data_IF_051962628637
#
_entry.id   IF_051962628637
#
_cell.length_a   1.000
_cell.length_b   1.000
_cell.length_c   1.000
_cell.angle_alpha   90.00
_cell.angle_beta   90.00
_cell.angle_gamma   90.00
#
_symmetry.space_group_name_H-M   'P 1'
#
loop_
_entity.id
_entity.type
_entity.pdbx_description
1 polymer ?
#
# COMPACT_ATOMS: atom_id res chain seq x y z
N UNK A 1 -26.88 -17.04 1.63
CA UNK A 1 -25.40 -17.23 1.59
C UNK A 1 -24.83 -15.79 1.47
N UNK A 2 -23.74 -16.33 1.97
CA UNK A 2 -22.77 -14.95 2.64
C UNK A 2 -22.54 -13.76 1.43
N UNK A 3 -22.32 -12.75 1.33
CA UNK A 3 -21.75 -11.43 0.69
C UNK A 3 -20.63 -12.07 0.50
N UNK A 4 -20.12 -11.39 -0.79
CA UNK A 4 -18.30 -11.51 -0.31
C UNK A 4 -17.99 -10.30 -0.13
N UNK A 5 -16.67 -10.02 0.68
CA UNK A 5 -15.83 -9.10 1.11
C UNK A 5 -14.72 -9.07 -0.31
N UNK A 6 -14.00 -8.29 -1.23
CA UNK A 6 -13.26 -8.37 -2.08
C UNK A 6 -12.26 -7.34 -2.02
N UNK A 7 -11.03 -7.70 -1.52
CA UNK A 7 -10.02 -7.54 -1.39
C UNK A 7 -8.81 -7.32 -1.96
N UNK A 8 -8.15 -5.92 -2.27
CA UNK A 8 -6.78 -6.30 -3.18
C UNK A 8 -5.89 -4.99 -2.48
N UNK A 9 -4.61 -5.42 -2.21
CA UNK A 9 -4.04 -5.00 -2.07
C UNK A 9 -2.20 -5.60 -1.42
N UNK A 10 -1.18 -4.91 -0.41
CA UNK A 10 0.05 -5.41 -0.83
C UNK A 10 0.14 -6.55 0.31
N UNK A 11 1.70 -6.26 0.92
CA UNK A 11 1.60 -7.59 1.99
C UNK A 11 1.39 -7.51 3.23
N UNK A 12 1.12 -5.92 3.54
CA UNK A 12 0.10 -5.81 4.77
C UNK A 12 -1.04 -6.56 4.92
N UNK A 13 -1.42 -6.65 3.57
CA UNK A 13 -3.12 -7.62 3.82
C UNK A 13 -3.03 -8.99 3.02
N UNK A 14 -1.68 -9.40 2.56
CA UNK A 14 -1.31 -10.85 1.75
C UNK A 14 -1.06 -11.94 3.29
N UNK A 15 -2.39 -12.85 2.88
CA UNK A 15 -2.44 -13.99 3.79
C UNK A 15 -1.12 -14.64 3.82
N UNK A 16 -0.69 -14.99 2.51
CA UNK A 16 0.99 -15.84 2.30
C UNK A 16 2.10 -15.10 3.09
N UNK A 17 1.54 -13.37 3.40
CA UNK A 17 3.07 -13.07 3.40
C UNK A 17 3.77 -13.87 4.72
N UNK A 18 5.47 -13.47 4.04
CA UNK A 18 6.18 -14.36 5.25
C UNK A 18 7.19 -13.05 5.28
N UNK A 19 7.58 -12.96 6.34
CA UNK A 19 9.16 -11.81 6.68
C UNK A 19 10.43 -12.10 6.31
N UNK A 20 11.10 -11.67 5.34
CA UNK A 20 12.31 -11.31 5.01
C UNK A 20 13.83 -11.43 5.84
N UNK A 21 13.11 -10.97 7.11
CA UNK A 21 14.05 -10.47 8.12
C UNK A 21 14.05 -11.48 9.65
N UNK A 22 13.28 -12.07 9.25
CA UNK A 22 12.63 -13.20 10.51
C UNK A 22 11.98 -14.56 9.87
N UNK A 23 12.95 -14.98 8.72
CA UNK A 23 12.37 -16.51 8.34
C UNK A 23 11.26 -16.96 9.01
N UNK A 24 12.07 -17.78 10.01
CA UNK A 24 11.62 -18.61 10.88
C UNK A 24 10.57 -18.15 11.81
N UNK A 25 9.88 -17.01 11.60
CA UNK A 25 8.70 -16.33 12.77
C UNK A 25 7.57 -17.03 12.21
N UNK A 26 6.68 -17.92 12.70
CA UNK A 26 5.48 -18.00 12.75
C UNK A 26 4.71 -16.74 12.31
N UNK A 27 3.82 -16.72 11.22
CA UNK A 27 3.19 -15.51 10.70
C UNK A 27 1.64 -15.94 10.54
N UNK A 28 1.25 -17.35 10.95
CA UNK A 28 0.15 -18.05 10.43
C UNK A 28 -1.12 -17.26 10.88
N UNK A 29 -1.04 -16.28 11.73
CA UNK A 29 -2.37 -15.70 12.10
C UNK A 29 -3.08 -14.95 11.05
N UNK A 30 -4.38 -14.60 11.02
CA UNK A 30 -4.98 -13.84 10.25
C UNK A 30 -4.79 -12.45 10.20
N UNK A 31 -4.52 -12.88 8.88
CA UNK A 31 -4.74 -11.10 8.66
C UNK A 31 -5.63 -9.80 8.37
N UNK A 32 -5.34 -8.63 8.74
CA UNK A 32 -6.54 -7.63 8.75
C UNK A 32 -7.96 -7.79 7.98
N UNK A 33 -7.90 -8.48 6.74
CA UNK A 33 -8.97 -8.68 5.97
C UNK A 33 -9.86 -9.84 6.10
N UNK A 34 -9.06 -11.19 6.79
CA UNK A 34 -9.93 -12.35 7.28
C UNK A 34 -10.64 -11.72 8.69
N UNK A 35 -9.81 -10.89 9.19
CA UNK A 35 -10.36 -10.32 10.53
C UNK A 35 -11.58 -9.45 10.45
N UNK A 36 -11.68 -9.00 9.31
CA UNK A 36 -12.59 -7.84 8.71
C UNK A 36 -13.85 -8.38 8.24
N UNK A 37 -13.44 -9.49 7.34
CA UNK A 37 -14.71 -10.88 6.84
C UNK A 37 -15.22 -11.44 7.55
N UNK A 38 -14.93 -11.75 9.29
CA UNK A 38 -15.33 -12.35 10.09
C UNK A 38 -16.34 -10.95 10.92
N UNK A 39 -16.16 -10.33 11.00
CA UNK A 39 -16.73 -9.33 11.98
C UNK A 39 -17.81 -8.66 11.19
N UNK A 40 -17.60 -8.84 9.84
CA UNK A 40 -18.83 -8.69 8.83
C UNK A 40 -20.23 -9.49 8.38
N UNK A 41 -19.75 -10.83 8.74
CA UNK A 41 -20.32 -11.94 8.31
C UNK A 41 -20.44 -12.19 6.95
N UNK A 42 -18.74 -11.64 6.32
CA UNK A 42 -18.75 -11.90 4.51
C UNK A 42 -17.51 -13.06 4.37
N UNK A 43 -18.10 -13.62 3.17
CA UNK A 43 -16.80 -14.39 2.92
C UNK A 43 -15.53 -13.66 1.86
N UNK A 44 -14.75 -14.31 2.55
CA UNK A 44 -13.47 -13.07 1.77
C UNK A 44 -12.92 -14.09 0.42
N UNK A 45 -12.92 -12.90 -0.58
CA UNK A 45 -11.98 -12.92 -1.65
C UNK A 45 -10.96 -12.09 -1.59
N UNK A 46 -9.77 -12.75 -1.43
CA UNK A 46 -8.45 -11.87 -1.01
C UNK A 46 -8.09 -12.00 -2.25
N UNK A 47 -7.12 -11.44 -3.28
CA UNK A 47 -6.89 -11.11 -3.91
C UNK A 47 -4.68 -9.97 -4.08
N UNK A 48 -4.72 -9.92 -2.87
CA UNK A 48 -3.39 -9.08 -1.99
C UNK A 48 -2.15 -10.00 -2.50
N UNK A 49 -1.10 -9.08 -2.82
CA UNK A 49 0.23 -10.27 -2.99
C UNK A 49 1.39 -9.09 -2.60
N UNK A 50 2.70 -9.84 -1.78
CA UNK A 50 3.72 -8.97 -1.35
C UNK A 50 4.16 -8.21 -2.75
N UNK A 51 4.44 -6.85 -2.41
CA UNK A 51 5.61 -5.69 -2.70
C UNK A 51 4.32 -5.66 -3.85
N UNK A 52 3.23 -5.81 -4.06
CA UNK A 52 1.79 -4.97 -5.29
C UNK A 52 2.12 -3.48 -5.05
N UNK A 53 2.11 -3.02 -6.40
CA UNK A 53 1.62 -1.58 -6.62
C UNK A 53 0.36 -1.29 -6.89
N UNK A 54 0.33 0.17 -7.44
CA UNK A 54 -1.60 0.39 -7.42
C UNK A 54 -1.62 -0.74 -8.99
N UNK A 55 -1.12 -1.02 -9.66
CA UNK A 55 -1.62 -1.52 -11.25
C UNK A 55 -2.08 -2.71 -10.91
N UNK A 56 -1.32 -3.52 -9.92
CA UNK A 56 -1.42 -4.54 -9.66
C UNK A 56 -2.94 -4.71 -8.81
N UNK A 57 -3.04 -3.72 -7.82
CA UNK A 57 -3.95 -3.65 -7.22
C UNK A 57 -5.47 -3.43 -7.59
N UNK A 58 -5.41 -2.22 -8.53
CA UNK A 58 -6.70 -1.80 -9.72
C UNK A 58 -6.89 -3.26 -10.54
N UNK A 59 -5.95 -4.01 -10.69
CA UNK A 59 -5.93 -4.41 -12.76
C UNK A 59 -6.70 -5.90 -11.87
N UNK A 60 -6.14 -6.47 -11.09
CA UNK A 60 -6.98 -7.60 -10.27
C UNK A 60 -8.06 -7.61 -9.65
N UNK A 61 -8.14 -5.91 -8.77
CA UNK A 61 -9.99 -6.04 -8.23
C UNK A 61 -10.80 -6.24 -10.03
N UNK A 62 -10.75 -5.28 -10.75
CA UNK A 62 -10.92 -5.45 -12.25
C UNK A 62 -11.38 -6.43 -12.76
N UNK A 63 -10.36 -7.17 -13.11
CA UNK A 63 -10.64 -8.80 -13.78
C UNK A 63 -11.32 -9.41 -13.17
N UNK A 64 -11.24 -9.41 -11.32
CA UNK A 64 -12.15 -10.26 -10.64
C UNK A 64 -13.74 -9.73 -11.09
N UNK A 65 -14.08 -8.70 -11.28
CA UNK A 65 -15.50 -8.25 -10.90
C UNK A 65 -16.06 -8.66 -12.69
N UNK A 66 -15.04 -8.79 -13.60
CA UNK A 66 -15.57 -9.57 -15.00
C UNK A 66 -15.79 -11.05 -14.84
N UNK A 67 -15.69 -11.59 -14.35
CA UNK A 67 -15.51 -12.82 -13.64
C UNK A 67 -16.83 -13.37 -12.32
N UNK A 68 -17.49 -12.47 -11.58
CA UNK A 68 -18.18 -12.72 -10.63
C UNK A 68 -19.54 -12.07 -10.42
N UNK A 69 -19.91 -12.94 -9.79
CA UNK A 69 -21.70 -12.26 -10.05
C UNK A 69 -22.06 -11.08 -8.69
N UNK A 70 -22.45 -9.83 -9.45
CA UNK A 70 -22.07 -8.40 -8.79
C UNK A 70 -23.46 -8.44 -7.55
N UNK A 71 -24.31 -9.33 -7.78
CA UNK A 71 -25.16 -9.64 -6.68
C UNK A 71 -24.82 -10.26 -5.69
N UNK A 72 -24.04 -11.07 -5.86
CA UNK A 72 -23.00 -11.86 -4.45
C UNK A 72 -21.85 -10.95 -3.76
N UNK A 73 -21.30 -9.48 -4.67
CA UNK A 73 -20.53 -8.68 -3.55
C UNK A 73 -21.23 -7.88 -2.46
N UNK A 74 -20.77 -7.75 -1.12
CA UNK A 74 -21.32 -7.03 -0.31
C UNK A 74 -20.13 -5.66 -0.29
N UNK A 75 -19.01 -5.65 -0.43
CA UNK A 75 -17.97 -4.71 -0.16
C UNK A 75 -16.94 -5.12 -1.26
N UNK A 76 -16.26 -4.10 -1.94
CA UNK A 76 -14.83 -4.41 -2.74
C UNK A 76 -13.96 -3.27 -1.77
N UNK A 77 -12.64 -3.49 -1.32
CA UNK A 77 -11.43 -2.57 -0.64
C UNK A 77 -10.61 -2.54 -1.57
N UNK A 78 -9.71 -1.67 -1.86
CA UNK A 78 -8.54 -1.42 -2.64
C UNK A 78 -7.89 -0.91 -1.25
N UNK A 79 -6.33 -1.74 -0.82
CA UNK A 79 -5.28 -1.17 0.25
C UNK A 79 -3.88 -0.84 -0.68
N UNK A 80 -4.33 0.34 -0.54
CA UNK A 80 -3.58 1.10 -2.05
C UNK A 80 -2.09 1.05 -0.87
N UNK A 81 -0.96 0.72 -1.91
CA UNK A 81 0.21 1.05 -1.65
C UNK A 81 1.00 2.52 -1.80
N UNK A 82 2.87 2.37 -1.73
CA UNK A 82 3.47 3.05 -2.41
C UNK A 82 3.60 3.76 -3.66
N UNK A 83 3.57 4.83 -3.79
CA UNK A 83 3.48 5.70 -5.26
C UNK A 83 4.53 4.97 -6.16
N UNK A 84 5.95 4.58 -5.93
CA UNK A 84 7.15 4.48 -6.79
C UNK A 84 7.01 2.59 -7.22
N UNK A 85 6.12 2.18 -6.97
CA UNK A 85 5.92 0.49 -7.27
C UNK A 85 5.46 0.70 -8.77
N UNK A 86 6.21 -0.49 -9.49
CA UNK A 86 5.67 -0.94 -10.75
C UNK A 86 5.41 -2.27 -10.50
N UNK A 87 4.55 -2.63 -11.39
CA UNK A 87 4.03 -3.98 -11.70
C UNK A 87 3.71 -3.96 -12.85
N UNK A 88 4.12 -5.11 -13.47
CA UNK A 88 3.94 -6.00 -14.94
C UNK A 88 3.67 -7.02 -14.55
N UNK A 89 2.97 -7.97 -15.94
CA UNK A 89 2.94 -9.25 -16.17
C UNK A 89 4.44 -9.67 -16.86
N UNK A 90 4.89 -10.55 -16.40
CA UNK A 90 6.06 -11.76 -17.20
C UNK A 90 5.29 -12.63 -18.08
N UNK A 91 5.73 -12.90 -19.11
CA UNK A 91 5.86 -14.52 -19.56
C UNK A 91 6.31 -15.59 -19.00
N UNK A 92 5.99 -16.55 -18.35
CA UNK A 92 6.30 -17.54 -17.74
C UNK A 92 6.28 -18.63 -18.65
N UNK A 93 7.38 -18.74 -19.01
CA UNK A 93 8.18 -19.77 -19.85
C UNK A 93 7.87 -21.43 -19.83
N UNK A 94 7.40 -21.41 -18.62
CA UNK A 94 7.30 -22.95 -17.33
C UNK A 94 5.55 -23.25 -17.38
N UNK A 95 4.53 -22.20 -17.49
CA UNK A 95 3.44 -22.00 -16.70
C UNK A 95 1.96 -21.77 -17.76
N UNK A 96 3.13 -21.10 -18.91
CA UNK A 96 1.44 -20.87 -20.02
C UNK A 96 1.22 -19.84 -19.82
N UNK A 97 1.18 -19.10 -18.54
CA UNK A 97 0.40 -18.05 -17.68
C UNK A 97 1.36 -16.88 -17.98
N UNK A 98 0.62 -15.92 -17.84
CA UNK A 98 1.20 -14.12 -17.23
C UNK A 98 1.35 -14.55 -15.94
N UNK A 99 2.82 -13.66 -15.35
CA UNK A 99 2.92 -13.77 -13.85
C UNK A 99 3.15 -12.41 -13.49
N UNK A 100 2.36 -11.63 -12.33
CA UNK A 100 2.19 -10.72 -11.86
C UNK A 100 3.63 -10.64 -11.47
N UNK A 101 4.85 -9.77 -11.51
CA UNK A 101 5.97 -9.14 -10.92
C UNK A 101 6.20 -7.50 -10.53
N UNK A 102 6.77 -7.03 -9.27
CA UNK A 102 6.82 -5.88 -9.48
C UNK A 102 8.06 -5.79 -9.26
N UNK A 103 8.62 -4.39 -9.36
CA UNK A 103 9.74 -3.61 -8.66
C UNK A 103 9.57 -2.68 -7.58
N UNK A 104 10.20 -2.74 -6.89
CA UNK A 104 10.03 -2.01 -5.45
C UNK A 104 10.26 -0.07 -5.77
N UNK A 105 10.87 -0.05 -6.95
CA UNK A 105 10.94 1.43 -7.53
C UNK A 105 11.38 1.29 -9.03
N UNK A 106 10.40 2.05 -9.62
CA UNK A 106 10.35 2.34 -10.96
C UNK A 106 11.43 3.13 -11.52
N UNK A 107 13.02 2.00 -12.07
CA UNK A 107 13.93 3.26 -11.89
C UNK A 107 13.47 3.75 -13.20
N UNK A 108 12.84 4.43 -14.16
CA UNK A 108 12.84 4.93 -15.06
C UNK A 108 11.74 5.79 -15.04
N UNK A 109 11.00 5.91 -14.21
CA UNK A 109 9.99 6.99 -13.21
C UNK A 109 10.81 7.78 -12.86
N UNK A 110 9.39 8.80 -12.57
CA UNK A 110 9.87 10.10 -11.56
C UNK A 110 8.34 10.24 -10.46
N UNK A 111 8.80 10.90 -9.17
CA UNK A 111 8.24 10.55 -8.36
C UNK A 111 6.52 11.84 -8.26
N UNK A 112 6.54 12.52 -9.55
CA UNK A 112 5.54 12.93 -9.91
C UNK A 112 4.59 12.62 -10.77
N UNK A 113 5.03 11.52 -11.86
CA UNK A 113 4.22 10.84 -12.55
C UNK A 113 3.86 9.73 -11.74
N UNK A 114 4.64 8.70 -10.74
CA UNK A 114 4.15 8.05 -9.86
C UNK A 114 2.77 8.34 -8.98
N UNK A 115 2.61 9.39 -8.63
CA UNK A 115 1.01 10.34 -7.48
C UNK A 115 0.50 10.59 -8.62
N UNK A 116 0.75 10.94 -9.93
CA UNK A 116 -0.41 10.89 -11.14
C UNK A 116 -0.70 9.74 -11.42
N UNK A 117 -0.13 8.83 -11.28
CA UNK A 117 -0.38 7.63 -11.78
C UNK A 117 -1.50 7.35 -10.63
N UNK A 118 -0.91 7.00 -9.54
CA UNK A 118 -1.62 6.51 -8.28
C UNK A 118 -3.22 7.48 -7.95
N UNK A 119 -3.12 8.81 -8.37
CA UNK A 119 -4.61 9.18 -8.21
C UNK A 119 -5.67 8.85 -9.17
N UNK A 120 -4.92 8.17 -10.53
CA UNK A 120 -5.83 8.08 -11.46
C UNK A 120 -6.31 6.57 -10.78
N UNK A 121 -5.29 6.01 -10.68
CA UNK A 121 -5.84 4.43 -10.05
C UNK A 121 -6.82 4.57 -9.21
N UNK A 122 -6.56 5.72 -8.44
CA UNK A 122 -8.31 5.88 -6.92
C UNK A 122 -9.35 6.36 -7.47
N UNK A 123 -9.22 7.39 -8.62
CA UNK A 123 -10.23 8.50 -9.21
C UNK A 123 -11.10 6.68 -10.33
N UNK A 124 -10.01 6.08 -10.91
CA UNK A 124 -10.92 5.19 -11.73
C UNK A 124 -11.44 4.07 -11.48
N UNK A 125 -10.91 3.22 -10.24
CA UNK A 125 -11.32 2.63 -9.02
C UNK A 125 -12.63 2.73 -8.46
N UNK A 126 -12.73 4.24 -7.87
CA UNK A 126 -14.02 5.10 -7.41
C UNK A 126 -14.88 4.86 -8.80
N UNK A 127 -14.58 5.74 -9.85
CA UNK A 127 -15.90 5.50 -11.02
C UNK A 127 -16.26 3.69 -11.84
N UNK A 128 -15.47 2.92 -11.28
CA UNK A 128 -16.03 1.48 -11.84
C UNK A 128 -16.69 1.21 -10.77
N UNK A 129 -16.51 1.51 -9.31
CA UNK A 129 -17.37 0.68 -8.47
C UNK A 129 -18.73 1.46 -8.60
N UNK A 130 -18.47 2.59 -8.57
CA UNK A 130 -19.79 3.99 -8.17
C UNK A 130 -20.67 3.29 -9.44
N UNK A 131 -20.30 3.68 -11.32
CA UNK A 131 -21.06 2.65 -12.20
C UNK A 131 -21.94 1.39 -12.09
N UNK A 132 -21.01 0.40 -11.03
CA UNK A 132 -21.11 -0.86 -11.08
C UNK A 132 -22.24 -0.82 -9.72
N UNK A 133 -22.41 0.43 -8.98
CA UNK A 133 -23.10 0.03 -8.07
C UNK A 133 -22.89 -0.55 -6.98
N UNK A 134 -21.35 -0.97 -6.60
CA UNK A 134 -20.99 -1.37 -5.57
C UNK A 134 -20.82 -0.97 -4.31
N UNK A 135 -21.09 -1.23 -3.24
CA UNK A 135 -20.20 -0.53 -2.21
C UNK A 135 -18.87 -1.10 -2.15
N UNK A 136 -17.79 -0.06 -1.75
CA UNK A 136 -16.29 0.38 -1.73
C UNK A 136 -16.14 0.89 -0.67
N UNK A 137 -14.61 0.69 -0.02
CA UNK A 137 -14.09 1.42 0.49
C UNK A 137 -12.82 1.16 0.06
N UNK A 138 -11.29 2.52 -0.13
CA UNK A 138 -10.35 2.39 -0.36
C UNK A 138 -9.44 3.03 0.38
N UNK A 139 -8.66 2.20 0.77
CA UNK A 139 -7.35 2.15 2.20
C UNK A 139 -6.29 2.97 1.32
N UNK A 140 -5.54 3.99 2.06
CA UNK A 140 -4.15 4.36 1.82
C UNK A 140 -3.54 3.58 2.86
N UNK A 141 -3.01 2.67 2.46
CA UNK A 141 -2.78 1.39 3.25
C UNK A 141 -0.84 1.80 3.93
N UNK A 142 0.09 2.26 3.45
CA UNK A 142 1.28 2.54 3.09
C UNK A 142 1.31 3.71 2.72
N UNK A 143 2.18 4.74 3.42
CA UNK A 143 2.15 6.19 2.90
C UNK A 143 3.08 6.21 1.20
N UNK A 144 2.81 7.28 0.90
CA UNK A 144 2.15 7.40 -0.95
C UNK A 144 4.11 7.70 -1.28
N UNK A 145 4.68 8.32 -0.46
CA UNK A 145 6.11 8.76 -1.10
C UNK A 145 6.95 8.95 0.11
N UNK A 146 6.92 9.00 1.37
CA UNK A 146 7.79 9.01 2.38
C UNK A 146 9.01 7.95 1.78
N UNK A 147 8.50 6.70 1.92
CA UNK A 147 9.48 5.28 2.12
C UNK A 147 10.73 5.97 1.13
N UNK A 148 10.10 6.66 -0.29
CA UNK A 148 10.94 6.99 -1.19
C UNK A 148 11.92 7.71 -1.09
N UNK A 149 11.48 8.97 -0.42
CA UNK A 149 12.45 10.02 0.21
C UNK A 149 13.46 9.39 0.92
N UNK A 150 13.22 8.56 1.69
CA UNK A 150 14.42 8.11 2.54
C UNK A 150 15.18 7.46 1.47
N UNK A 151 14.90 6.86 1.18
CA UNK A 151 15.90 5.76 -0.08
C UNK A 151 16.51 6.62 -0.70
N UNK A 152 16.06 7.85 -1.07
CA UNK A 152 17.12 8.91 -2.10
C UNK A 152 17.94 9.54 -0.86
N UNK A 153 17.61 9.51 -0.06
CA UNK A 153 18.69 9.87 0.94
C UNK A 153 19.34 8.83 1.23
N UNK A 154 19.24 7.89 1.44
CA UNK A 154 20.62 6.84 1.53
C UNK A 154 20.79 6.57 0.11
N UNK A 155 20.58 6.56 -1.02
CA UNK A 155 21.62 6.33 -1.99
C UNK A 155 22.60 7.61 -2.11
N UNK A 156 22.10 9.16 -1.98
CA UNK A 156 22.81 9.97 -1.89
C UNK A 156 24.09 9.91 -0.38
N UNK A 157 23.90 9.27 0.65
CA UNK A 157 24.81 9.21 1.29
C UNK A 157 26.10 7.82 0.76
N UNK A 158 25.22 6.99 -0.13
CA UNK A 158 26.41 5.75 -0.35
C UNK A 158 26.66 5.69 -1.95
N UNK A 159 26.60 6.91 -2.38
CA UNK A 159 27.12 7.21 -3.55
C UNK A 159 28.53 6.87 -4.09
N UNK A 160 29.32 7.41 -3.67
CA UNK A 160 30.94 6.82 -3.25
C UNK A 160 30.79 5.06 -2.66
N UNK A 161 30.24 4.59 -2.37
CA UNK A 161 30.28 3.38 -2.03
C UNK A 161 29.85 2.39 -2.48
N UNK A 162 31.21 0.69 -2.28
CA UNK A 162 30.48 -0.13 -3.26
C UNK A 162 29.39 -0.52 -3.15
N UNK A 163 28.68 -1.14 -4.23
CA UNK A 163 27.52 -2.03 -3.58
C UNK A 163 27.05 -3.00 -2.74
N UNK A 164 28.10 -3.68 -2.70
CA UNK A 164 28.58 -4.63 -1.76
C UNK A 164 28.24 -3.99 -0.63
N UNK A 165 28.78 -3.24 -0.20
CA UNK A 165 28.77 -2.39 1.23
C UNK A 165 27.77 -1.61 1.74
N UNK A 166 26.33 -1.34 0.40
CA UNK A 166 25.42 -0.82 0.68
C UNK A 166 24.37 -1.94 0.97
N UNK A 167 25.08 -3.12 0.61
CA UNK A 167 24.01 -4.20 0.81
C UNK A 167 24.08 -4.92 2.55
N UNK A 168 25.44 -4.25 3.45
CA UNK A 168 25.71 -4.53 4.31
C UNK A 168 25.51 -3.31 5.38
N UNK A 169 24.66 -2.27 5.04
CA UNK A 169 24.27 -1.34 5.94
C UNK A 169 22.84 -1.39 6.70
N UNK A 170 22.80 -1.48 7.83
CA UNK A 170 21.50 -1.81 8.32
C UNK A 170 20.57 -0.42 7.76
N UNK A 171 19.68 -0.66 7.11
CA UNK A 171 18.70 -0.04 6.92
C UNK A 171 18.56 1.14 8.07
N UNK A 172 18.83 2.28 7.47
CA UNK A 172 19.02 3.48 8.36
C UNK A 172 17.55 3.67 8.88
N UNK A 173 16.82 2.71 9.72
CA UNK A 173 15.43 3.44 10.00
C UNK A 173 15.38 4.41 11.10
N UNK A 174 16.52 5.23 11.12
CA UNK A 174 16.40 5.89 12.36
C UNK A 174 16.39 7.22 11.55
N UNK A 175 14.88 7.91 11.84
CA UNK A 175 14.79 8.96 11.40
C UNK A 175 15.50 9.90 12.68
N UNK A 176 16.74 9.86 13.51
CA UNK A 176 17.28 10.85 14.55
C UNK A 176 18.57 11.27 14.16
N UNK A 177 19.21 11.03 12.65
CA UNK A 177 20.84 11.48 12.28
C UNK A 177 20.71 12.22 11.12
N UNK A 178 19.87 12.93 10.63
CA UNK A 178 19.14 13.52 9.33
C UNK A 178 20.15 14.84 9.57
N UNK A 179 21.31 15.09 8.51
CA UNK A 179 21.99 16.62 9.18
C UNK A 179 20.96 17.83 8.75
N UNK A 180 21.34 19.33 8.38
CA UNK A 180 19.93 19.87 8.56
C UNK A 180 19.88 19.97 7.30
N UNK A 181 20.52 19.93 6.52
CA UNK A 181 21.00 19.79 4.85
C UNK A 181 20.15 18.59 4.70
N UNK A 182 20.61 17.26 5.15
CA UNK A 182 19.40 16.53 4.50
C UNK A 182 17.85 16.83 4.88
N UNK A 183 17.67 17.33 6.23
CA UNK A 183 16.02 17.76 6.63
C UNK A 183 15.42 19.04 6.08
N UNK A 184 16.64 19.75 5.34
CA UNK A 184 15.67 20.73 4.54
C UNK A 184 15.68 20.30 3.25
N UNK A 185 16.16 19.67 2.81
CA UNK A 185 16.20 18.88 0.98
C UNK A 185 14.48 17.96 1.64
N UNK A 186 14.40 17.28 2.18
CA UNK A 186 13.59 16.13 2.40
C UNK A 186 12.12 17.03 2.53
N UNK A 187 12.11 18.03 3.38
CA UNK A 187 10.91 18.84 4.04
C UNK A 187 10.87 19.71 2.46
N UNK A 188 11.48 20.27 1.60
CA UNK A 188 11.56 20.68 -0.10
C UNK A 188 10.70 19.94 -0.94
N UNK A 189 11.38 18.72 -0.78
CA UNK A 189 10.55 17.48 -1.76
C UNK A 189 9.02 17.15 -0.99
N UNK A 190 9.48 16.82 -0.12
CA UNK A 190 7.87 16.49 0.48
C UNK A 190 6.55 17.93 -0.10
N UNK A 191 7.03 18.95 0.17
CA UNK A 191 6.32 20.41 0.27
C UNK A 191 5.98 20.14 -1.58
N UNK A 192 6.47 19.62 -2.45
CA UNK A 192 6.71 19.24 -3.74
C UNK A 192 5.47 18.90 -3.72
N UNK A 193 5.64 17.86 -3.15
CA UNK A 193 4.72 16.15 -3.82
C UNK A 193 3.33 16.74 -3.03
N UNK A 194 3.21 17.57 -1.65
CA UNK A 194 2.21 17.80 -1.70
C UNK A 194 1.15 18.62 -2.45
N UNK A 195 2.15 19.63 -2.47
CA UNK A 195 1.05 20.65 -3.55
C UNK A 195 0.81 20.13 -5.02
N UNK A 196 1.60 19.10 -5.48
CA UNK A 196 1.18 18.21 -6.51
C UNK A 196 -0.11 17.87 -6.51
N UNK A 197 -0.39 17.11 -5.35
CA UNK A 197 -1.53 16.28 -4.49
C UNK A 197 -2.78 17.18 -4.34
N UNK A 198 -2.12 18.42 -4.03
CA UNK A 198 -3.16 19.39 -3.54
C UNK A 198 -4.13 20.30 -4.62
N UNK A 199 -2.82 20.22 -5.91
CA UNK A 199 -3.55 20.89 -7.04
C UNK A 199 -3.69 19.89 -7.98
N UNK A 200 -3.89 18.60 -7.84
CA UNK A 200 -4.25 17.41 -8.90
C UNK A 200 -5.68 18.12 -9.15
N UNK A 201 -6.50 17.60 -10.32
CA UNK A 201 -7.87 17.79 -10.32
C UNK A 201 -8.70 16.38 -9.48
N UNK A 202 -7.97 15.71 -8.88
CA UNK A 202 -8.74 14.69 -8.25
C UNK A 202 -8.96 15.23 -6.86
N UNK A 203 -7.93 15.96 -6.50
CA UNK A 203 -8.22 15.89 -4.83
C UNK A 203 -9.54 16.50 -4.11
N UNK A 204 -10.34 16.72 -5.17
CA UNK A 204 -11.87 17.35 -4.57
C UNK A 204 -12.89 16.18 -5.14
N UNK A 205 -12.31 15.90 -5.87
CA UNK A 205 -13.34 14.27 -6.38
C UNK A 205 -13.35 13.23 -5.93
N UNK A 206 -12.27 12.87 -5.21
CA UNK A 206 -11.95 11.36 -4.86
C UNK A 206 -12.70 11.41 -3.39
N UNK A 207 -13.51 11.02 -3.38
CA UNK A 207 -14.78 10.66 -1.76
C UNK A 207 -14.81 10.26 -0.60
N UNK A 208 -15.50 10.56 0.29
CA UNK A 208 -15.62 10.01 1.95
C UNK A 208 -15.41 8.12 1.95
N UNK A 209 -15.55 7.34 0.37
CA UNK A 209 -15.44 6.07 0.97
C UNK A 209 -13.77 5.80 0.96
N UNK A 210 -12.52 6.85 0.57
CA UNK A 210 -11.26 6.51 0.90
C UNK A 210 -11.07 7.02 2.34
N UNK A 211 -10.70 6.03 3.02
CA UNK A 211 -10.12 6.14 4.06
C UNK A 211 -8.60 6.22 4.17
N UNK A 212 -8.24 7.91 4.61
CA UNK A 212 -6.85 8.20 5.10
C UNK A 212 -6.72 8.81 3.74
N UNK A 213 -7.47 9.73 2.80
CA UNK A 213 -7.42 10.65 2.08
C UNK A 213 -7.19 11.86 2.17
N UNK A 214 -6.23 12.78 2.25
CA UNK A 214 -5.49 12.75 1.03
C UNK A 214 -4.16 12.53 1.34
N UNK A 215 -3.83 11.28 1.90
CA UNK A 215 -2.83 10.63 2.32
C UNK A 215 -1.58 10.80 3.36
N UNK A 216 -1.61 12.49 3.87
CA UNK A 216 -0.70 13.19 4.59
C UNK A 216 -1.36 14.20 5.77
N UNK A 217 -0.87 13.52 6.73
CA UNK A 217 -1.67 14.85 7.63
C UNK A 217 -1.76 16.40 7.62
N UNK A 218 -0.57 16.70 6.83
CA UNK A 218 -0.40 18.38 6.47
C UNK A 218 -1.89 18.02 5.63
N UNK A 219 -2.59 17.66 4.97
CA UNK A 219 -3.33 17.71 3.74
C UNK A 219 -5.00 17.43 4.42
N UNK A 220 -5.07 16.65 5.87
CA UNK A 220 -5.72 15.86 7.06
C UNK A 220 -6.02 14.91 6.35
N UNK A 221 -5.20 14.28 5.88
CA UNK A 221 -5.51 12.90 5.53
C UNK A 221 -4.12 11.85 6.72
N UNK A 222 -3.85 10.52 6.17
CA UNK A 222 -3.33 9.68 6.69
C UNK A 222 -3.27 7.84 5.86
N UNK A 223 -1.35 7.79 5.90
CA UNK A 223 -1.78 6.18 5.82
C UNK A 223 -2.21 5.65 6.98
N UNK A 224 -2.85 4.34 6.99
CA UNK A 224 -3.59 3.06 8.00
C UNK A 224 -1.97 2.93 8.67
N UNK A 225 -0.53 2.58 8.39
CA UNK A 225 0.40 2.05 8.74
C UNK A 225 0.86 3.34 9.43
N UNK A 226 1.02 4.27 9.16
CA UNK A 226 0.88 5.80 10.42
C UNK A 226 0.13 5.81 11.16
N UNK A 227 -0.94 5.96 10.89
CA UNK A 227 -1.89 5.91 11.81
C UNK A 227 -2.61 5.21 13.01
N UNK A 228 -2.44 3.46 12.44
CA UNK A 228 -3.13 2.84 13.63
C UNK A 228 -1.99 2.16 14.34
N UNK A 229 -0.81 1.59 13.56
CA UNK A 229 0.07 0.86 14.05
C UNK A 229 1.12 1.53 14.76
N UNK A 230 1.31 1.45 16.00
CA UNK A 230 2.36 1.55 17.08
C UNK A 230 3.81 1.07 16.67
N UNK A 231 4.90 1.54 16.67
CA UNK A 231 6.18 1.23 15.80
C UNK A 231 6.75 0.07 16.75
N UNK A 232 6.58 -0.15 18.21
CA UNK A 232 7.07 -0.43 18.89
C UNK A 232 6.56 -2.02 19.32
N UNK A 233 5.35 -1.82 19.18
CA UNK A 233 4.15 -3.24 19.55
C UNK A 233 3.41 -3.42 18.83
N UNK A 234 3.11 -3.29 17.41
CA UNK A 234 2.03 -3.58 16.59
C UNK A 234 2.95 -4.14 15.27
N UNK A 235 4.10 -3.99 15.51
CA UNK A 235 5.10 -4.43 14.05
C UNK A 235 5.90 -5.89 14.50
N UNK A 236 6.51 -6.47 13.69
CA UNK A 236 6.97 -7.58 13.46
C UNK A 236 8.65 -6.99 14.52
N UNK A 237 9.16 -6.06 14.17
CA UNK A 237 10.31 -5.30 15.04
C UNK A 237 10.68 -4.41 13.93
N UNK A 238 11.72 -3.53 14.48
CA UNK A 238 12.34 -2.59 14.23
C UNK A 238 12.68 -2.75 12.58
N UNK A 239 13.26 -3.68 12.00
CA UNK A 239 13.83 -3.96 10.83
C UNK A 239 12.57 -4.10 9.71
N UNK A 240 11.70 -5.32 10.64
CA UNK A 240 10.56 -5.69 9.58
C UNK A 240 9.05 -4.75 10.10
N UNK A 241 8.93 -3.46 9.68
CA UNK A 241 7.55 -2.74 9.85
C UNK A 241 5.93 -2.74 9.27
N UNK A 242 6.18 -4.56 8.86
CA UNK A 242 5.21 -5.09 9.13
C UNK A 242 4.31 -5.72 10.28
N UNK A 243 2.83 -5.63 10.34
CA UNK A 243 1.99 -5.49 11.16
C UNK A 243 2.31 -6.91 11.73
N UNK A 244 2.68 -6.97 13.18
CA UNK A 244 2.16 -8.08 13.79
C UNK A 244 1.28 -8.53 14.24
N UNK A 245 0.32 -9.94 15.04
CA UNK A 245 -0.47 -9.78 15.20
C UNK A 245 -1.09 -9.02 15.38
N UNK A 246 -1.04 -8.57 16.87
CA UNK A 246 -1.99 -6.87 17.64
C UNK A 246 -1.98 -6.15 16.58
N UNK A 247 -1.62 -5.82 15.41
CA UNK A 247 -1.18 -4.54 14.43
C UNK A 247 -2.61 -5.11 13.72
N UNK A 248 -2.58 -6.08 13.03
CA UNK A 248 -3.42 -6.92 12.31
C UNK A 248 -4.76 -6.63 12.68
N UNK A 249 -5.12 -6.84 14.14
CA UNK A 249 -6.29 -6.93 15.02
C UNK A 249 -6.57 -5.34 14.59
N UNK A 250 -5.72 -4.37 15.27
CA UNK A 250 -5.98 -3.52 15.33
C UNK A 250 -6.57 -2.58 13.87
N UNK A 251 -5.62 -2.63 12.90
CA UNK A 251 -6.29 -2.80 11.27
C UNK A 251 -7.36 -3.22 10.93
N UNK A 252 -7.69 -4.26 11.26
CA UNK A 252 -9.40 -4.99 11.20
C UNK A 252 -10.10 -3.67 11.90
N UNK A 253 -9.92 -3.61 13.18
CA UNK A 253 -10.88 -2.51 14.08
C UNK A 253 -11.26 -1.20 13.50
N UNK A 254 -10.19 -0.35 12.93
CA UNK A 254 -9.71 0.79 12.76
C UNK A 254 -10.84 0.71 11.55
N UNK A 255 -10.86 -0.17 10.60
CA UNK A 255 -11.17 -0.38 9.33
C UNK A 255 -12.79 -0.59 9.57
N UNK A 256 -13.39 -1.60 10.19
CA UNK A 256 -14.67 -1.67 10.59
C UNK A 256 -15.43 -0.63 11.08
N UNK A 257 -14.37 0.23 12.18
CA UNK A 257 -15.20 1.63 12.56
C UNK A 257 -15.57 2.64 11.60
N UNK A 258 -14.98 2.30 10.55
CA UNK A 258 -15.01 3.05 9.40
C UNK A 258 -16.13 3.01 8.11
N UNK A 259 -17.12 1.52 7.88
CA UNK A 259 -17.55 1.16 7.00
C UNK A 259 -19.08 1.49 6.88
#
# INVERSE_FOLDING_TARGET
MKKILLVSGCSYSNERWTSIHHPKLDVSWPKWPQLLADKIDMELINLSESGAGQEYIYSNIIDKLQTIDHSKIGLVIAAWSTAPRRDYQIESLYLNKAKWTNDMYDSKGCMNYWIDRSLRYYYSFQMVCENLKLPYKQLQMIDLFKGYLWQQLIAKRTKDFPDDFIKQIPILNEPHQLTKEEKEWKEKEEKKYLAQIHNSPYYEIINNNFIGWPTDPRLNGYSLSDKVLDNTTDRISKIDLHPNKQGQEKLAEFIYDRL
#
